data_IF_511145522620
#
_entry.id   IF_511145522620
#
_cell.length_a   1.000
_cell.length_b   1.000
_cell.length_c   1.000
_cell.angle_alpha   90.00
_cell.angle_beta   90.00
_cell.angle_gamma   90.00
#
_symmetry.space_group_name_H-M   'P 1'
#
loop_
_entity.id
_entity.type
_entity.pdbx_description
1 polymer ?
#
# COMPACT_ATOMS: atom_id res chain seq x y z
N UNK A 1 -4.00 -1.29 1.38
CA UNK A 1 -2.67 -0.31 2.24
C UNK A 1 -1.52 0.34 1.22
N UNK A 2 -1.63 1.32 1.09
CA UNK A 2 -0.54 2.41 0.50
C UNK A 2 -0.39 3.98 1.05
N UNK A 3 0.26 4.58 0.61
CA UNK A 3 1.06 5.90 0.98
C UNK A 3 0.99 6.86 0.30
N UNK A 4 2.02 6.92 -0.90
CA UNK A 4 2.37 8.22 -1.76
C UNK A 4 1.70 8.08 -3.11
N UNK A 5 1.85 8.99 -3.93
CA UNK A 5 1.58 8.98 -5.36
C UNK A 5 1.32 7.87 -6.22
N UNK A 6 2.35 7.22 -5.93
CA UNK A 6 2.37 5.76 -6.67
C UNK A 6 1.63 4.81 -6.55
N UNK A 7 0.88 4.81 -5.26
CA UNK A 7 -0.43 4.05 -4.78
C UNK A 7 -1.35 4.25 -4.94
N UNK A 8 -1.62 5.85 -5.70
CA UNK A 8 -3.15 6.19 -5.77
C UNK A 8 -3.64 5.29 -7.50
N UNK A 9 -3.00 5.37 -8.03
CA UNK A 9 -3.61 4.13 -9.26
C UNK A 9 -4.00 3.13 -9.46
N UNK A 10 -3.31 2.32 -8.14
CA UNK A 10 -3.57 1.31 -7.79
C UNK A 10 -4.82 1.22 -7.26
N UNK A 11 -5.23 1.94 -6.54
CA UNK A 11 -6.63 2.35 -5.39
C UNK A 11 -7.42 2.74 -6.58
N UNK A 12 -7.08 3.51 -7.46
CA UNK A 12 -8.15 3.76 -8.53
C UNK A 12 -8.21 2.75 -9.31
N UNK A 13 -7.62 1.86 -9.63
CA UNK A 13 -7.80 0.97 -10.79
C UNK A 13 -8.94 -0.40 -10.00
N UNK A 14 -8.85 -0.35 -8.96
CA UNK A 14 -9.36 -1.64 -7.94
C UNK A 14 -10.64 -1.16 -7.83
N UNK A 15 -11.02 0.41 -8.41
CA UNK A 15 -12.61 0.57 -7.77
C UNK A 15 -12.81 0.89 -9.30
N UNK A 16 -12.21 1.43 -10.46
CA UNK A 16 -12.89 1.25 -11.75
C UNK A 16 -13.57 0.20 -12.20
N UNK A 17 -12.60 -0.92 -11.35
CA UNK A 17 -12.74 -2.55 -12.64
C UNK A 17 -14.09 -3.19 -11.34
N UNK A 18 -14.50 -2.49 -10.53
CA UNK A 18 -15.47 -2.80 -9.19
C UNK A 18 -15.29 -4.01 -8.64
N UNK A 19 -13.96 -3.71 -8.39
CA UNK A 19 -13.59 -4.81 -6.96
C UNK A 19 -14.10 -3.60 -5.91
N UNK A 20 -14.58 -4.33 -4.93
CA UNK A 20 -15.21 -4.10 -3.72
C UNK A 20 -14.28 -3.91 -2.20
N UNK A 21 -13.76 -2.31 -2.83
CA UNK A 21 -12.82 -2.30 -1.19
C UNK A 21 -13.44 -1.84 -0.26
N UNK A 22 -12.94 -2.81 0.51
CA UNK A 22 -13.69 -2.82 2.32
C UNK A 22 -13.00 -1.81 3.08
N UNK A 23 -11.50 -1.46 2.59
CA UNK A 23 -11.18 -0.33 3.45
C UNK A 23 -9.85 0.26 2.97
N UNK A 24 -9.20 1.34 3.23
CA UNK A 24 -7.95 1.80 2.82
C UNK A 24 -7.01 2.28 3.73
N UNK A 25 -6.14 1.75 4.31
CA UNK A 25 -4.75 2.15 5.22
C UNK A 25 -3.69 2.72 4.47
N UNK A 26 -3.48 3.68 5.02
CA UNK A 26 -2.81 4.18 4.70
C UNK A 26 -2.11 5.03 6.20
N UNK A 27 -0.52 5.64 5.49
CA UNK A 27 0.15 6.30 7.15
C UNK A 27 -0.67 7.64 7.58
N UNK A 28 -0.40 7.92 8.92
CA UNK A 28 -0.94 8.95 9.61
C UNK A 28 -0.36 10.50 8.92
N UNK A 29 -1.58 11.47 8.86
CA UNK A 29 -1.30 12.28 8.24
C UNK A 29 -0.23 12.98 9.42
N UNK A 30 0.95 14.17 8.52
CA UNK A 30 2.14 14.46 8.80
C UNK A 30 2.59 15.78 8.72
N UNK A 31 3.15 16.83 9.37
CA UNK A 31 3.85 17.54 8.95
C UNK A 31 4.97 17.89 7.59
N UNK A 32 4.26 18.66 6.87
CA UNK A 32 5.39 18.67 5.22
C UNK A 32 5.83 19.90 4.99
N UNK A 33 7.18 19.78 4.63
CA UNK A 33 7.82 21.09 4.49
C UNK A 33 8.46 21.92 5.50
N UNK A 34 8.63 23.16 4.98
CA UNK A 34 9.49 24.43 5.85
C UNK A 34 8.06 24.50 7.12
N UNK A 35 7.30 24.46 6.11
CA UNK A 35 5.55 25.38 7.60
C UNK A 35 5.34 24.23 8.00
N UNK A 36 5.70 23.09 8.19
CA UNK A 36 5.06 21.89 8.76
C UNK A 36 3.57 22.22 8.75
N UNK A 37 2.92 22.25 7.69
CA UNK A 37 1.51 22.02 7.28
C UNK A 37 1.63 20.80 7.48
N UNK A 38 -0.03 20.34 8.33
CA UNK A 38 -0.12 18.61 8.46
C UNK A 38 -0.84 18.93 7.22
N UNK A 39 -0.10 17.79 6.36
CA UNK A 39 -0.99 16.55 5.22
C UNK A 39 -1.29 15.34 5.51
N UNK A 40 -2.26 15.16 4.65
CA UNK A 40 -2.94 14.08 4.62
C UNK A 40 -2.12 13.36 3.19
N UNK A 41 -1.72 12.11 3.41
CA UNK A 41 -1.49 11.05 2.68
C UNK A 41 -1.99 11.17 1.13
N UNK A 42 -1.44 11.05 -0.06
CA UNK A 42 -2.17 10.64 -1.68
C UNK A 42 -3.02 9.91 -1.30
N UNK A 43 -3.10 8.37 -1.21
CA UNK A 43 -3.73 7.73 -0.67
C UNK A 43 -4.87 7.98 0.07
N UNK A 44 -5.02 8.50 1.25
CA UNK A 44 -6.20 9.12 1.97
C UNK A 44 -6.82 10.23 0.79
N UNK A 45 -6.44 11.19 -0.01
CA UNK A 45 -6.98 11.98 -0.60
C UNK A 45 -7.99 11.17 -1.44
N UNK A 46 -7.06 10.04 -2.03
CA UNK A 46 -7.99 9.07 -3.35
C UNK A 46 -9.33 8.87 -2.85
N UNK A 47 -9.00 7.47 -1.36
CA UNK A 47 -9.83 6.86 -0.15
C UNK A 47 -11.33 7.77 -0.12
N UNK A 48 -10.91 9.29 0.29
CA UNK A 48 -12.37 10.11 0.30
C UNK A 48 -12.83 10.40 -1.22
N UNK A 49 -11.91 10.47 -1.89
CA UNK A 49 -12.35 10.79 -3.06
C UNK A 49 -13.43 9.55 -3.63
N UNK A 50 -13.21 8.51 -3.42
CA UNK A 50 -13.85 7.46 -3.52
C UNK A 50 -14.91 7.27 -2.70
N UNK A 51 -15.25 7.88 -1.61
CA UNK A 51 -15.70 7.47 -0.36
C UNK A 51 -15.71 6.21 0.02
N UNK A 52 -14.50 5.79 0.88
CA UNK A 52 -13.82 4.90 1.34
C UNK A 52 -13.69 4.95 2.63
N UNK A 53 -13.80 4.08 3.60
CA UNK A 53 -13.38 4.10 4.91
C UNK A 53 -12.19 4.01 4.61
N UNK A 54 -11.33 4.96 6.14
CA UNK A 54 -9.73 5.30 5.82
C UNK A 54 -9.40 4.79 7.28
N UNK A 55 -8.28 3.92 7.30
CA UNK A 55 -8.11 3.69 8.87
C UNK A 55 -6.31 4.45 8.53
N UNK A 56 -5.37 5.03 9.61
CA UNK A 56 -4.09 5.40 9.93
C UNK A 56 -3.86 5.40 11.10
N UNK A 57 -3.31 4.13 11.73
CA UNK A 57 -2.64 3.46 12.31
C UNK A 57 -0.95 3.98 12.09
N UNK A 58 -0.57 4.31 13.59
CA UNK A 58 0.80 4.74 13.72
C UNK A 58 1.36 3.37 13.35
N UNK A 59 1.03 2.49 13.77
CA UNK A 59 1.72 1.52 14.14
C UNK A 59 0.86 0.30 13.79
N UNK A 60 0.73 -0.77 12.66
CA UNK A 60 -0.29 -1.12 12.19
C UNK A 60 -0.53 -2.45 13.37
N UNK A 61 0.54 -3.30 13.89
CA UNK A 61 1.19 -4.39 14.71
C UNK A 61 0.46 -3.70 16.20
N UNK A 62 -0.37 -5.00 16.12
CA UNK A 62 -1.46 -4.77 17.53
C UNK A 62 -2.05 -3.77 18.15
N UNK A 63 -2.78 -2.71 16.85
CA UNK A 63 -3.65 -2.40 16.95
C UNK A 63 -4.92 -2.06 16.71
N UNK A 64 -5.34 -0.94 17.45
CA UNK A 64 -7.09 -1.70 17.71
C UNK A 64 -7.75 -1.63 15.69
N UNK A 65 -7.22 -0.50 15.03
CA UNK A 65 -6.88 -0.71 13.37
C UNK A 65 -7.51 -1.72 12.82
N UNK A 66 -5.92 -2.79 13.55
CA UNK A 66 -5.71 -4.11 12.39
C UNK A 66 -6.39 -5.21 12.82
N UNK A 67 -7.12 -5.09 14.25
CA UNK A 67 -7.91 -6.17 15.10
C UNK A 67 -9.56 -5.83 14.18
N UNK A 68 -10.02 -4.68 13.84
CA UNK A 68 -11.07 -4.37 13.22
C UNK A 68 -11.14 -4.76 11.63
N UNK A 69 -9.85 -3.91 11.11
CA UNK A 69 -9.77 -4.77 9.95
C UNK A 69 -9.52 -6.49 9.29
N UNK A 70 -9.24 -7.31 10.52
CA UNK A 70 -9.25 -8.44 10.34
C UNK A 70 -10.90 -9.30 10.51
N UNK A 71 -11.71 -8.04 11.16
CA UNK A 71 -13.05 -8.28 11.21
C UNK A 71 -13.76 -7.94 9.81
N UNK A 72 -13.40 -7.24 8.84
CA UNK A 72 -14.11 -7.15 7.24
C UNK A 72 -14.41 -8.34 6.71
N UNK A 73 -13.85 -9.25 6.68
CA UNK A 73 -13.92 -10.21 5.62
C UNK A 73 -13.34 -9.94 4.35
N UNK A 74 -12.50 -9.46 4.45
CA UNK A 74 -11.79 -9.33 3.03
C UNK A 74 -10.94 -10.52 2.72
N UNK A 75 -11.31 -10.77 1.50
CA UNK A 75 -10.30 -11.82 1.05
C UNK A 75 -9.15 -12.00 -0.10
N UNK A 76 -8.50 -10.36 0.08
CA UNK A 76 -7.04 -9.70 -0.40
C UNK A 76 -6.98 -8.73 0.77
N UNK A 77 -5.51 -8.58 0.72
CA UNK A 77 -4.79 -7.62 0.99
C UNK A 77 -4.05 -6.61 -0.33
N UNK A 78 -3.93 -6.05 -0.35
CA UNK A 78 -3.01 -5.13 -1.43
C UNK A 78 -2.42 -4.05 -1.42
N UNK A 79 -1.33 -4.30 -1.14
CA UNK A 79 -0.21 -3.67 -0.38
C UNK A 79 0.83 -2.37 -1.62
N UNK A 80 0.99 -1.45 -1.80
CA UNK A 80 1.77 -0.62 -3.01
C UNK A 80 2.18 0.61 -1.59
N UNK A 81 3.62 0.38 -1.30
CA UNK A 81 3.96 1.62 -0.63
C UNK A 81 3.71 1.99 0.79
N UNK A 82 3.02 0.90 1.60
CA UNK A 82 2.51 1.29 2.49
C UNK A 82 3.30 1.87 3.79
N UNK A 83 4.82 1.48 4.09
CA UNK A 83 5.72 2.28 4.66
C UNK A 83 5.69 1.37 5.99
N UNK A 84 4.74 0.01 6.38
CA UNK A 84 5.18 -0.41 7.46
C UNK A 84 4.72 -2.20 7.33
N UNK A 85 5.68 -2.65 8.01
CA UNK A 85 5.57 -4.09 8.34
C UNK A 85 4.21 -4.86 8.29
N UNK A 86 4.05 -5.95 7.74
CA UNK A 86 2.41 -6.55 8.28
C UNK A 86 2.13 -7.66 8.90
N UNK A 87 1.71 -7.76 9.96
CA UNK A 87 2.35 -8.68 10.63
C UNK A 87 1.49 -10.29 10.58
N UNK A 88 2.08 -11.17 10.52
CA UNK A 88 1.89 -12.85 9.94
C UNK A 88 -0.15 -12.45 10.45
N UNK A 89 -0.36 -12.40 11.81
CA UNK A 89 -1.83 -12.46 12.24
C UNK A 89 -2.47 -11.95 11.42
N UNK A 90 -2.23 -10.84 10.31
CA UNK A 90 -2.98 -10.09 9.74
C UNK A 90 -2.84 -10.79 8.47
N UNK A 91 -2.08 -10.81 7.74
CA UNK A 91 -1.91 -12.01 6.56
C UNK A 91 -2.34 -12.98 6.51
N UNK A 92 -2.70 -13.39 7.88
CA UNK A 92 -2.96 -15.13 7.63
C UNK A 92 -4.56 -14.53 8.20
N UNK A 93 -4.89 -13.64 8.19
CA UNK A 93 -6.48 -13.17 7.93
C UNK A 93 -7.48 -13.37 6.58
N UNK A 94 -6.36 -13.30 5.56
CA UNK A 94 -6.86 -13.04 4.38
C UNK A 94 -6.02 -14.20 3.74
N UNK A 95 -7.19 -14.74 2.80
CA UNK A 95 -6.53 -15.74 1.10
C UNK A 95 -5.38 -15.50 0.79
N UNK A 96 -5.25 -13.89 0.49
CA UNK A 96 -4.56 -13.63 -0.67
C UNK A 96 -3.95 -12.25 0.29
N UNK A 97 -2.84 -11.98 -0.16
CA UNK A 97 -1.82 -10.75 0.06
C UNK A 97 -1.12 -10.32 -0.59
N UNK A 98 -1.16 -9.09 -1.61
CA UNK A 98 -0.14 -9.47 -2.38
C UNK A 98 0.56 -8.08 -2.61
N UNK A 99 2.03 -7.64 -2.71
CA UNK A 99 2.49 -6.16 -2.84
C UNK A 99 2.85 -5.43 -4.13
N UNK A 100 2.45 -4.81 -4.25
CA UNK A 100 3.01 -4.27 -6.14
C UNK A 100 4.26 -2.90 -5.49
N UNK A 101 4.93 -3.70 -6.35
CA UNK A 101 6.62 -3.03 -6.94
C UNK A 101 6.86 -2.26 -8.01
N UNK A 102 7.26 -1.31 -7.27
CA UNK A 102 6.87 -0.43 -8.86
C UNK A 102 8.80 -0.88 -9.59
N UNK A 103 8.79 -1.67 -10.22
CA UNK A 103 9.90 -1.92 -10.71
C UNK A 103 9.72 -3.84 -11.17
N UNK A 104 10.22 -4.39 -12.22
CA UNK A 104 10.71 -5.46 -12.94
C UNK A 104 11.53 -6.16 -11.76
N UNK A 105 10.98 -7.02 -10.99
CA UNK A 105 11.94 -8.00 -10.38
C UNK A 105 13.19 -8.73 -10.94
N UNK A 106 14.25 -8.80 -10.80
CA UNK A 106 14.57 -8.36 -9.58
C UNK A 106 15.51 -7.08 -9.29
N UNK A 107 15.21 -6.16 -10.45
CA UNK A 107 15.67 -4.48 -10.36
C UNK A 107 15.30 -4.24 -9.39
N UNK A 108 16.18 -3.34 -8.89
CA UNK A 108 15.69 -2.08 -8.08
C UNK A 108 14.43 -3.04 -6.91
N UNK A 109 15.27 -3.95 -6.06
CA UNK A 109 14.30 -3.93 -4.68
C UNK A 109 15.16 -3.04 -3.79
N UNK A 110 14.21 -2.64 -2.84
CA UNK A 110 14.31 -1.58 -1.69
C UNK A 110 13.33 -0.79 -2.24
N UNK A 111 13.53 0.65 -1.43
CA UNK A 111 12.54 1.79 -1.09
C UNK A 111 12.50 2.71 -2.17
N UNK A 112 13.19 2.63 -3.37
CA UNK A 112 12.91 4.00 -4.10
C UNK A 112 13.42 3.32 -5.73
N UNK A 113 12.24 2.47 -6.38
CA UNK A 113 12.67 1.69 -7.12
C UNK A 113 12.23 2.41 -8.93
N UNK A 114 11.11 3.25 -8.17
CA UNK A 114 11.01 4.30 -9.72
C UNK A 114 11.78 5.11 -10.10
N UNK A 115 12.30 5.69 -8.41
CA UNK A 115 13.65 6.99 -8.41
C UNK A 115 14.99 6.71 -9.16
N UNK A 116 15.12 5.39 -9.07
CA UNK A 116 16.04 4.37 -9.56
C UNK A 116 15.99 4.46 -10.98
N UNK A 117 15.03 4.01 -11.33
CA UNK A 117 14.87 3.35 -12.68
C UNK A 117 15.17 5.17 -13.30
N UNK A 118 14.16 6.15 -13.24
CA UNK A 118 14.53 7.22 -13.68
C UNK A 118 15.97 8.05 -13.83
N UNK A 119 16.84 8.11 -12.48
CA UNK A 119 17.89 8.32 -13.13
C UNK A 119 18.84 7.31 -13.71
N UNK A 120 18.62 5.72 -13.66
CA UNK A 120 19.30 5.42 -14.72
C UNK A 120 18.95 5.33 -16.64
N UNK A 121 17.98 5.73 -16.67
CA UNK A 121 17.37 6.20 -17.85
C UNK A 121 16.82 4.80 -18.16
N UNK A 122 16.19 3.96 -17.24
CA UNK A 122 15.87 2.55 -17.54
C UNK A 122 14.54 3.22 -18.54
N UNK A 123 14.20 2.59 -19.78
CA UNK A 123 13.30 1.91 -20.41
C UNK A 123 12.01 1.29 -20.15
N UNK A 124 12.51 0.71 -19.26
CA UNK A 124 11.57 -0.50 -19.29
C UNK A 124 11.16 -0.53 -17.73
N UNK A 125 10.29 0.93 -16.50
CA UNK A 125 10.04 0.59 -15.90
C UNK A 125 8.62 -0.03 -15.78
N UNK A 126 8.50 -1.23 -15.06
CA UNK A 126 7.94 -1.86 -15.05
C UNK A 126 6.56 -2.04 -12.98
N UNK A 127 5.52 -2.77 -13.42
CA UNK A 127 5.06 -3.18 -12.04
C UNK A 127 5.72 -4.74 -12.24
N UNK A 128 6.23 -4.72 -10.83
CA UNK A 128 5.70 -6.56 -10.19
C UNK A 128 4.96 -6.58 -9.20
N UNK A 129 3.95 -7.68 -9.20
CA UNK A 129 2.81 -8.05 -8.20
C UNK A 129 4.03 -9.38 -7.41
N UNK A 130 3.79 -8.99 -6.32
CA UNK A 130 4.11 -10.06 -5.52
C UNK A 130 3.57 -10.65 -4.40
N UNK A 131 3.30 -12.30 -3.94
CA UNK A 131 2.53 -12.50 -2.64
C UNK A 131 3.63 -12.25 -1.61
N UNK A 132 3.03 -11.82 -0.76
CA UNK A 132 3.66 -12.32 0.71
C UNK A 132 3.18 -12.71 1.74
N UNK A 133 4.22 -13.35 2.12
CA UNK A 133 4.69 -14.83 3.29
C UNK A 133 5.55 -13.91 4.30
N UNK A 134 5.03 -14.87 5.17
CA UNK A 134 5.89 -14.71 6.86
C UNK A 134 7.04 -13.84 6.90
N UNK A 135 8.34 -14.00 5.74
CA UNK A 135 9.25 -13.61 6.36
C UNK A 135 10.02 -12.93 5.23
N UNK A 136 8.98 -12.96 3.92
CA UNK A 136 10.07 -12.40 2.34
C UNK A 136 8.60 -12.36 1.49
N UNK A 137 8.62 -11.75 0.12
CA UNK A 137 7.89 -11.46 -0.84
C UNK A 137 8.03 -12.75 -2.08
N UNK A 138 7.28 -13.22 -2.83
CA UNK A 138 7.53 -14.08 -3.95
C UNK A 138 6.42 -13.11 -4.82
N UNK A 139 7.71 -13.77 -5.70
CA UNK A 139 7.14 -12.87 -7.13
C UNK A 139 5.71 -14.14 -7.54
N UNK A 140 4.73 -13.79 -7.93
CA UNK A 140 3.97 -14.11 -8.74
C UNK A 140 3.83 -14.54 -10.05
#
# INVERSE_FOLDING_TARGET
MGTPAFSVPVLDGLVEKGYEVLAVVTQPDRAVGRKKEIKMTPVKAAALRHKLPVYQPEKISGSDEMAELMTLGADIIVTAAFGQFLPERLLNSVKHAVNVHASLLPKYRGGAPVHYAIIKGDKEAGVTIMEMVKKWMQVI
#
